data_IF_349750473382
#
_entry.id   IF_349750473382
#
_cell.length_a   1.000
_cell.length_b   1.000
_cell.length_c   1.000
_cell.angle_alpha   90.00
_cell.angle_beta   90.00
_cell.angle_gamma   90.00
#
_symmetry.space_group_name_H-M   'P 1'
#
loop_
_entity.id
_entity.type
_entity.pdbx_description
1 polymer ?
#
# COMPACT_ATOMS: atom_id res chain seq x y z
N UNK A 1 -14.90 -15.20 8.20
CA UNK A 1 -13.17 -15.06 8.24
C UNK A 1 -13.25 -13.85 8.96
N UNK A 2 -11.61 -13.66 9.72
CA UNK A 2 -11.54 -12.21 10.53
C UNK A 2 -11.77 -10.80 9.33
N UNK A 3 -11.75 -10.63 8.19
CA UNK A 3 -11.51 -9.99 7.28
C UNK A 3 -12.97 -9.65 6.78
N UNK A 4 -13.92 -10.73 7.09
CA UNK A 4 -15.63 -10.15 6.49
C UNK A 4 -15.94 -9.68 8.05
N UNK A 5 -15.53 -10.17 9.38
CA UNK A 5 -15.89 -8.90 10.60
C UNK A 5 -15.62 -7.95 10.34
N UNK A 6 -13.49 -7.42 9.80
CA UNK A 6 -13.71 -5.83 9.51
C UNK A 6 -14.80 -5.24 8.64
N UNK A 7 -14.83 -6.02 7.54
CA UNK A 7 -15.54 -4.90 6.71
C UNK A 7 -16.92 -4.88 6.86
N UNK A 8 -17.60 -5.87 8.06
CA UNK A 8 -19.27 -5.30 8.37
C UNK A 8 -18.98 -5.00 9.28
N UNK A 9 -18.36 -4.75 10.12
CA UNK A 9 -17.73 -3.79 11.14
C UNK A 9 -17.52 -2.37 10.33
N UNK A 10 -17.26 -2.00 9.15
CA UNK A 10 -16.78 -0.65 8.56
C UNK A 10 -18.26 -0.27 7.81
N UNK A 11 -18.31 -1.35 7.16
CA UNK A 11 -19.47 -1.04 6.65
C UNK A 11 -21.06 -0.36 7.64
N UNK A 12 -21.29 -1.32 8.73
CA UNK A 12 -22.13 -0.59 9.45
C UNK A 12 -21.84 0.63 10.17
N UNK A 13 -20.84 1.12 10.59
CA UNK A 13 -19.98 2.79 10.87
C UNK A 13 -20.51 3.28 9.62
N UNK A 14 -20.41 3.02 8.61
CA UNK A 14 -20.54 3.89 7.30
C UNK A 14 -21.94 4.68 7.03
N UNK A 15 -22.69 3.25 7.52
CA UNK A 15 -23.91 3.17 7.01
C UNK A 15 -24.57 4.31 8.24
N UNK A 16 -24.21 4.11 9.72
CA UNK A 16 -24.59 5.22 10.72
C UNK A 16 -24.00 6.84 10.19
N UNK A 17 -23.34 6.53 9.01
CA UNK A 17 -22.64 8.31 8.87
C UNK A 17 -21.71 8.80 9.70
N UNK A 18 -20.48 7.57 9.70
CA UNK A 18 -19.28 7.30 10.36
C UNK A 18 -18.55 7.58 9.56
N UNK A 19 -17.41 8.61 9.60
CA UNK A 19 -16.69 8.81 8.33
C UNK A 19 -15.55 7.37 8.27
N UNK A 20 -15.67 7.71 6.76
CA UNK A 20 -14.97 6.42 6.44
C UNK A 20 -13.42 6.37 6.55
N UNK A 21 -12.82 5.36 7.14
CA UNK A 21 -11.03 5.47 7.10
C UNK A 21 -10.46 5.99 6.05
N UNK A 22 -9.41 6.61 5.86
CA UNK A 22 -8.26 7.01 4.88
C UNK A 22 -7.77 5.57 4.64
N UNK A 23 -8.24 4.28 4.06
CA UNK A 23 -7.90 3.55 3.21
C UNK A 23 -8.44 2.75 1.97
N UNK A 24 -7.63 2.34 1.66
CA UNK A 24 -8.49 1.39 0.25
C UNK A 24 -9.50 0.77 0.73
N UNK A 25 -9.96 -0.32 1.60
CA UNK A 25 -11.24 -0.64 2.06
C UNK A 25 -12.07 0.16 2.25
N UNK A 26 -11.54 0.79 3.21
CA UNK A 26 -12.75 2.47 3.76
C UNK A 26 -13.57 3.38 1.98
N UNK A 27 -12.07 3.45 1.17
CA UNK A 27 -12.42 4.52 0.15
C UNK A 27 -13.32 3.69 -0.69
N UNK A 28 -13.29 2.09 -0.67
CA UNK A 28 -13.87 1.19 -1.51
C UNK A 28 -15.54 0.94 -1.07
N UNK A 29 -15.58 0.82 0.23
CA UNK A 29 -16.71 1.08 0.68
C UNK A 29 -17.42 2.14 1.07
N UNK A 30 -16.54 3.30 0.91
CA UNK A 30 -17.77 4.37 0.85
C UNK A 30 -18.54 4.69 -0.62
N UNK A 31 -17.46 4.68 -1.92
CA UNK A 31 -17.79 4.88 -3.26
C UNK A 31 -19.33 3.99 -3.25
N UNK A 32 -18.91 2.40 -2.67
CA UNK A 32 -19.81 1.54 -3.18
C UNK A 32 -21.58 1.90 -2.24
N UNK A 33 -21.27 2.59 -1.12
CA UNK A 33 -23.06 3.23 -0.35
C UNK A 33 -22.70 4.19 -1.30
N UNK A 34 -22.32 5.39 -1.40
CA UNK A 34 -22.66 6.42 -2.02
C UNK A 34 -23.76 6.14 -3.82
N UNK A 35 -23.05 5.20 -4.33
CA UNK A 35 -23.24 4.47 -5.87
C UNK A 35 -24.61 4.22 -5.28
N UNK A 36 -25.34 3.59 -4.71
CA UNK A 36 -26.35 3.19 -4.23
C UNK A 36 -27.45 4.03 -3.49
N UNK A 37 -27.20 4.81 -3.17
CA UNK A 37 -27.87 6.27 -3.04
C UNK A 37 -28.65 7.18 -4.31
N UNK A 38 -27.65 6.66 -5.61
CA UNK A 38 -28.15 7.41 -6.79
C UNK A 38 -29.44 6.62 -7.35
N UNK A 39 -30.64 7.32 -7.64
CA UNK A 39 -32.03 6.06 -7.62
C UNK A 39 -31.91 6.07 -8.96
N UNK A 40 -31.37 6.92 -10.16
CA UNK A 40 -31.05 6.73 -11.48
C UNK A 40 -30.44 5.55 -11.74
N UNK A 41 -29.98 4.74 -11.27
CA UNK A 41 -28.63 3.44 -11.82
C UNK A 41 -29.07 2.56 -10.71
N UNK A 42 -29.59 2.02 -10.31
CA UNK A 42 -29.36 0.46 -9.62
C UNK A 42 -28.38 -0.57 -10.22
N UNK A 43 -27.53 -0.49 -9.33
CA UNK A 43 -26.70 -1.43 -9.86
C UNK A 43 -25.27 -1.05 -10.78
N UNK A 44 -24.37 -0.59 -10.15
CA UNK A 44 -23.01 -0.08 -10.46
C UNK A 44 -21.76 -0.49 -9.59
N UNK A 45 -22.21 -0.63 -8.09
CA UNK A 45 -21.80 -0.64 -6.96
C UNK A 45 -21.21 -2.18 -7.05
N UNK A 46 -20.04 -2.11 -6.29
CA UNK A 46 -19.26 -3.48 -6.03
C UNK A 46 -20.06 -4.25 -5.24
N UNK A 47 -20.31 -5.63 -5.29
CA UNK A 47 -20.54 -6.26 -4.02
C UNK A 47 -19.75 -6.66 -3.02
N UNK A 48 -19.90 -7.01 -1.83
CA UNK A 48 -19.14 -7.21 -0.85
C UNK A 48 -17.49 -8.13 -0.93
N UNK A 49 -17.93 -9.17 -1.66
CA UNK A 49 -17.38 -10.10 -2.26
C UNK A 49 -16.20 -9.70 -3.13
N UNK A 50 -16.53 -8.69 -4.38
CA UNK A 50 -15.79 -7.99 -5.02
C UNK A 50 -15.03 -6.87 -3.90
N UNK A 51 -15.25 -6.59 -3.29
CA UNK A 51 -14.63 -5.28 -2.68
C UNK A 51 -13.37 -5.70 -2.28
N UNK A 52 -13.64 -7.55 -1.35
CA UNK A 52 -12.99 -8.43 -0.80
C UNK A 52 -12.11 -8.73 -1.96
N UNK A 53 -12.13 -9.14 -2.76
CA UNK A 53 -11.31 -9.91 -3.85
C UNK A 53 -10.24 -8.11 -4.41
N UNK A 54 -10.87 -7.49 -4.77
CA UNK A 54 -9.83 -6.24 -5.18
C UNK A 54 -9.13 -5.57 -4.11
N UNK A 55 -9.32 -5.69 -2.93
CA UNK A 55 -8.51 -5.26 -1.55
C UNK A 55 -7.29 -6.77 -1.63
N UNK A 56 -7.52 -8.44 -2.00
CA UNK A 56 -6.83 -9.39 -2.05
C UNK A 56 -5.65 -9.18 -2.99
N UNK A 57 -6.69 -8.81 -4.23
CA UNK A 57 -5.50 -8.43 -5.50
C UNK A 57 -4.52 -7.50 -5.28
N UNK A 58 -4.76 -6.40 -4.63
CA UNK A 58 -4.20 -5.08 -4.56
C UNK A 58 -2.97 -5.61 -3.49
N UNK A 59 -3.48 -6.46 -2.46
CA UNK A 59 -2.50 -6.84 -1.34
C UNK A 59 -1.24 -7.84 -1.49
N UNK A 60 -1.96 -8.57 -2.77
CA UNK A 60 -1.16 -9.95 -3.45
C UNK A 60 -0.13 -9.13 -4.46
N UNK A 61 -0.70 -8.37 -5.46
CA UNK A 61 -0.08 -7.94 -6.19
C UNK A 61 1.27 -7.20 -5.69
N UNK A 62 0.96 -6.43 -4.94
CA UNK A 62 1.97 -5.43 -4.30
C UNK A 62 3.03 -6.74 -2.92
N UNK A 63 2.74 -7.66 -2.11
CA UNK A 63 3.28 -8.12 -1.51
C UNK A 63 4.72 -9.04 -2.40
N UNK A 64 3.98 -9.48 -3.14
CA UNK A 64 4.81 -10.91 -3.85
C UNK A 64 5.67 -10.34 -5.12
N UNK A 65 5.77 -9.10 -5.57
CA UNK A 65 6.48 -8.36 -6.48
C UNK A 65 7.30 -7.50 -5.78
N UNK A 66 6.86 -6.91 -5.00
CA UNK A 66 8.10 -6.03 -4.14
C UNK A 66 9.37 -6.63 -3.28
N UNK A 67 8.22 -7.98 -2.70
CA UNK A 67 9.47 -9.16 -2.09
C UNK A 67 10.18 -9.69 -2.98
N UNK A 68 9.96 -9.90 -3.93
CA UNK A 68 11.02 -10.61 -5.23
C UNK A 68 11.71 -9.41 -5.75
N UNK A 69 11.34 -8.15 -5.68
CA UNK A 69 12.48 -7.35 -6.19
C UNK A 69 13.15 -6.88 -4.87
N UNK A 70 13.13 -6.81 -3.62
CA UNK A 70 13.62 -6.52 -2.23
C UNK A 70 14.95 -7.92 -2.10
N UNK A 71 14.52 -9.16 -2.65
CA UNK A 71 15.17 -10.33 -2.77
C UNK A 71 16.57 -10.13 -3.46
N UNK A 72 15.92 -10.20 -4.62
CA UNK A 72 16.92 -10.18 -5.97
C UNK A 72 17.94 -8.88 -5.37
N UNK A 73 17.41 -7.39 -5.12
CA UNK A 73 18.51 -6.33 -4.51
C UNK A 73 19.33 -6.82 -3.47
N UNK A 74 18.68 -7.32 -2.73
CA UNK A 74 19.87 -8.04 -1.00
C UNK A 74 20.63 -8.68 -1.87
N UNK A 75 20.21 -9.67 -2.75
CA UNK A 75 21.29 -10.71 -3.08
C UNK A 75 22.29 -10.04 -4.28
N UNK A 76 22.00 -9.39 -4.82
CA UNK A 76 22.79 -8.56 -6.10
C UNK A 76 24.10 -7.29 -5.32
N UNK A 77 23.37 -7.15 -4.44
CA UNK A 77 24.13 -5.81 -3.50
C UNK A 77 25.41 -6.66 -2.67
N UNK A 78 24.56 -8.22 -2.11
CA UNK A 78 25.38 -8.97 -1.36
C UNK A 78 26.57 -9.71 -2.81
N UNK A 79 26.36 -9.88 -3.62
CA UNK A 79 27.09 -10.21 -5.32
C UNK A 79 28.21 -9.07 -4.88
N UNK A 80 27.68 -7.93 -5.45
CA UNK A 80 28.49 -6.90 -5.58
C UNK A 80 28.84 -5.80 -4.72
N UNK A 81 30.01 -5.80 -3.77
CA UNK A 81 30.02 -5.06 -2.58
C UNK A 81 30.71 -3.96 -2.73
N UNK A 82 31.05 -3.57 -4.18
CA UNK A 82 31.56 -1.99 -4.16
C UNK A 82 30.20 -1.15 -4.02
N UNK A 83 29.06 -1.80 -4.65
CA UNK A 83 27.86 -0.90 -5.16
C UNK A 83 26.98 -0.69 -3.40
N UNK A 84 26.73 -1.84 -2.93
CA UNK A 84 26.30 -1.61 -1.47
C UNK A 84 27.00 -1.28 -0.63
N UNK A 85 28.48 -0.89 -0.55
CA UNK A 85 29.22 0.41 -0.14
C UNK A 85 29.49 1.77 -0.35
N UNK A 86 29.02 1.76 -1.62
CA UNK A 86 28.41 2.90 -2.23
C UNK A 86 27.36 3.64 -1.28
N UNK A 87 26.84 2.19 -1.65
CA UNK A 87 25.01 2.79 -1.14
C UNK A 87 24.85 3.00 -0.18
N UNK A 88 26.00 2.52 0.88
CA UNK A 88 25.47 2.52 2.63
C UNK A 88 26.17 4.01 2.66
N UNK A 89 27.06 4.41 2.54
CA UNK A 89 28.14 5.61 2.24
C UNK A 89 27.20 7.04 1.64
N UNK A 90 26.75 6.75 0.81
CA UNK A 90 25.29 8.01 0.18
C UNK A 90 24.96 8.06 1.38
N UNK A 91 23.80 6.65 2.25
CA UNK A 91 23.09 6.74 2.52
C UNK A 91 23.48 7.50 4.30
N UNK A 92 24.49 7.32 4.62
CA UNK A 92 25.41 7.96 6.29
C UNK A 92 25.51 9.12 5.49
N UNK A 93 25.61 9.75 4.72
CA UNK A 93 26.51 10.77 4.64
C UNK A 93 25.06 11.83 4.43
N UNK A 94 23.93 11.31 4.12
CA UNK A 94 22.95 12.14 4.24
C UNK A 94 21.98 12.10 5.43
N UNK A 95 21.98 11.25 6.10
CA UNK A 95 20.83 10.67 7.14
C UNK A 95 21.92 10.60 8.60
N UNK A 96 23.17 10.34 8.87
CA UNK A 96 24.36 9.92 9.46
C UNK A 96 23.43 8.61 10.68
N UNK A 97 23.12 8.91 11.85
CA UNK A 97 22.25 8.21 12.51
C UNK A 97 20.59 8.45 12.88
N UNK A 98 20.50 9.34 12.16
CA UNK A 98 19.00 9.68 12.11
C UNK A 98 17.98 8.95 11.17
N UNK A 99 16.92 8.73 11.79
CA UNK A 99 15.50 7.86 10.50
C UNK A 99 15.61 8.90 9.24
N UNK A 100 15.95 8.38 8.23
CA UNK A 100 15.20 8.68 6.38
C UNK A 100 13.68 9.66 6.72
N UNK A 101 14.05 10.80 5.69
CA UNK A 101 12.97 11.58 6.16
C UNK A 101 12.58 11.64 4.52
N UNK A 102 11.25 11.76 3.88
CA UNK A 102 10.85 11.70 2.31
C UNK A 102 11.70 12.68 1.48
N UNK A 103 11.93 13.76 2.17
CA UNK A 103 13.00 14.79 1.06
C UNK A 103 15.10 14.73 0.83
N UNK A 104 14.99 13.53 2.09
CA UNK A 104 16.36 13.08 2.03
C UNK A 104 16.30 12.06 1.20
N UNK A 105 15.23 11.34 1.03
CA UNK A 105 14.89 9.48 0.16
C UNK A 105 15.41 9.97 -1.29
N UNK A 106 14.55 11.15 -1.63
CA UNK A 106 14.82 11.71 -2.87
C UNK A 106 16.05 11.85 -3.63
N UNK A 107 17.02 12.66 -2.28
CA UNK A 107 18.34 12.83 -3.05
C UNK A 107 19.27 11.75 -2.93
N UNK A 108 18.66 10.03 -2.75
CA UNK A 108 19.96 9.15 -2.82
C UNK A 108 20.39 8.61 -4.05
N UNK A 109 21.16 9.37 -5.11
CA UNK A 109 21.27 9.12 -6.65
C UNK A 109 21.65 7.61 -6.77
N UNK A 110 22.75 6.91 -5.95
CA UNK A 110 22.84 5.59 -5.98
C UNK A 110 21.78 4.28 -5.62
N UNK A 111 21.27 4.51 -4.47
CA UNK A 111 20.17 4.13 -3.90
C UNK A 111 19.22 4.27 -5.38
N UNK A 112 18.84 5.11 -5.52
CA UNK A 112 17.50 5.25 -6.40
C UNK A 112 17.97 4.22 -7.98
N UNK A 113 19.68 3.72 -8.55
CA UNK A 113 20.01 3.58 -9.10
C UNK A 113 20.21 1.80 -8.95
N UNK A 114 19.83 1.33 -7.80
CA UNK A 114 19.77 -0.01 -7.38
C UNK A 114 18.34 -0.39 -7.28
#
# INVERSE_FOLDING_TARGET
>A
TLLNGIIQKRKKAINKGEKARDDLLGILLQSNVQENHNEHVKNHGLSIEEVINECKIFYLAGQETTSVVLTWTLILLGKYQDWQARAREEVLAMFGKSNPNFHGLNRLKIVNMI
#
